data_IF_631162764704
#
_entry.id   IF_631162764704
#
_cell.length_a   1.000
_cell.length_b   1.000
_cell.length_c   1.000
_cell.angle_alpha   90.00
_cell.angle_beta   90.00
_cell.angle_gamma   90.00
#
_symmetry.space_group_name_H-M   'P 1'
#
loop_
_entity.id
_entity.type
_entity.pdbx_description
1 polymer ?
#
# COMPACT_ATOMS: atom_id res chain seq x y z
N UNK A 1 25.41 -11.63 17.68
CA UNK A 1 25.24 -10.82 17.47
C UNK A 1 23.57 -10.56 17.85
N UNK A 2 23.59 -10.09 19.06
CA UNK A 2 22.18 -9.71 19.58
C UNK A 2 21.51 -8.61 18.90
N UNK A 3 20.73 -8.90 18.11
CA UNK A 3 20.10 -7.69 17.72
C UNK A 3 19.55 -6.71 18.49
N UNK A 4 20.28 -5.56 19.19
CA UNK A 4 19.63 -4.69 20.80
C UNK A 4 18.18 -3.67 19.66
N UNK A 5 16.93 -4.15 19.85
CA UNK A 5 15.66 -3.55 19.40
C UNK A 5 15.93 -2.76 20.52
N UNK A 6 16.37 -1.13 20.07
CA UNK A 6 15.99 -0.07 20.72
C UNK A 6 14.16 0.04 20.91
N UNK A 7 13.41 -0.20 20.42
CA UNK A 7 12.06 0.29 20.19
C UNK A 7 11.45 -0.77 21.02
N UNK A 8 10.11 0.01 21.75
CA UNK A 8 9.20 -0.26 22.80
C UNK A 8 8.18 -0.73 22.10
N UNK A 9 7.69 -2.11 21.80
CA UNK A 9 5.99 -2.46 20.97
C UNK A 9 5.18 -2.11 21.88
N UNK A 10 4.63 -1.28 21.88
CA UNK A 10 3.78 -0.49 22.32
C UNK A 10 2.64 0.10 21.79
N UNK A 11 2.78 -0.51 20.38
CA UNK A 11 1.76 0.05 19.04
C UNK A 11 0.95 -0.29 19.16
N UNK A 12 -0.71 -0.14 19.81
CA UNK A 12 -1.73 -0.79 19.73
C UNK A 12 -2.16 -0.51 18.05
N UNK A 13 -3.63 -1.28 18.19
CA UNK A 13 -4.35 -2.26 16.44
C UNK A 13 -4.88 -0.38 16.16
N UNK A 14 -5.00 0.18 17.70
CA UNK A 14 -5.76 1.98 16.87
C UNK A 14 -4.52 2.90 16.70
N UNK A 15 -3.58 3.01 16.89
CA UNK A 15 -2.46 3.43 16.18
C UNK A 15 -2.27 2.91 14.46
N UNK A 16 -2.21 1.89 14.28
CA UNK A 16 -1.80 0.95 13.23
C UNK A 16 -2.69 1.51 12.10
N UNK A 17 -3.94 1.37 12.47
CA UNK A 17 -5.59 1.88 12.12
C UNK A 17 -4.85 3.30 11.66
N UNK A 18 -4.41 4.19 12.33
CA UNK A 18 -4.20 5.66 12.04
C UNK A 18 -2.98 5.85 11.13
N UNK A 19 -2.13 4.95 11.58
CA UNK A 19 -1.11 5.24 10.24
C UNK A 19 -1.59 4.56 9.11
N UNK A 20 -2.51 3.97 8.77
CA UNK A 20 -3.15 3.62 7.35
C UNK A 20 -3.98 4.25 6.75
N UNK A 21 -5.20 5.11 7.46
CA UNK A 21 -6.03 6.04 7.08
C UNK A 21 -4.99 7.47 6.68
N UNK A 22 -3.86 8.00 7.64
CA UNK A 22 -3.42 8.87 7.27
C UNK A 22 -2.67 8.74 5.61
N UNK A 23 -2.29 7.80 5.54
CA UNK A 23 -1.56 7.17 4.62
C UNK A 23 -2.01 7.11 3.16
N UNK A 24 -3.47 6.58 2.93
CA UNK A 24 -4.55 6.41 1.80
C UNK A 24 -5.49 7.67 1.75
N UNK A 25 -5.56 8.37 2.85
CA UNK A 25 -6.16 9.59 2.61
C UNK A 25 -5.21 10.75 2.08
N UNK A 26 -4.69 11.09 0.87
CA UNK A 26 -4.03 11.90 0.21
C UNK A 26 -4.99 12.54 -0.81
N UNK A 27 -4.29 13.52 -0.93
CA UNK A 27 -4.06 14.84 -2.08
C UNK A 27 -5.49 14.40 -3.39
N UNK A 28 -4.59 13.10 -3.56
CA UNK A 28 -5.02 12.71 -4.62
C UNK A 28 -6.95 12.21 -4.59
N UNK A 29 -7.03 11.68 -3.52
CA UNK A 29 -8.91 11.78 -3.61
C UNK A 29 -9.13 13.48 -3.77
N UNK A 30 -8.97 14.07 -3.27
CA UNK A 30 -9.56 15.52 -3.49
C UNK A 30 -9.49 16.44 -5.00
N UNK A 31 -7.91 16.35 -5.77
CA UNK A 31 -7.37 16.35 -6.95
C UNK A 31 -8.25 15.79 -8.29
N UNK A 32 -8.11 14.45 -7.84
CA UNK A 32 -8.50 13.54 -8.83
C UNK A 32 -9.89 13.50 -9.19
N UNK A 33 -10.86 13.33 -7.53
CA UNK A 33 -12.09 13.47 -8.17
C UNK A 33 -12.75 14.15 -8.90
N UNK A 34 -12.34 15.55 -9.23
CA UNK A 34 -12.82 16.71 -9.17
C UNK A 34 -12.36 16.50 -11.23
N UNK A 35 -11.62 15.98 -11.49
CA UNK A 35 -11.29 15.96 -12.66
C UNK A 35 -11.54 14.78 -13.16
N UNK A 36 -11.75 13.30 -12.49
CA UNK A 36 -12.48 12.32 -13.06
C UNK A 36 -13.91 12.18 -13.29
N UNK A 37 -14.55 13.42 -12.19
CA UNK A 37 -15.98 13.10 -12.75
C UNK A 37 -16.46 14.45 -13.76
N UNK A 38 -15.48 15.45 -13.92
CA UNK A 38 -15.73 16.23 -15.32
C UNK A 38 -15.60 15.43 -16.62
N UNK A 39 -14.27 14.46 -16.79
CA UNK A 39 -14.21 13.66 -17.88
C UNK A 39 -14.95 12.78 -18.07
N UNK A 40 -15.41 11.89 -16.86
CA UNK A 40 -16.51 10.40 -16.98
C UNK A 40 -17.77 11.17 -16.60
N UNK A 41 -17.75 11.48 -16.57
CA UNK A 41 -19.47 12.43 -15.27
C UNK A 41 -19.53 11.61 -13.97
N UNK A 42 -20.37 11.62 -13.74
CA UNK A 42 -21.49 11.34 -12.06
C UNK A 42 -20.94 9.55 -11.91
N UNK A 43 -21.74 9.20 -12.88
CA UNK A 43 -21.88 7.72 -13.01
C UNK A 43 -20.50 6.72 -13.71
N UNK A 44 -20.16 7.84 -14.46
CA UNK A 44 -18.55 6.92 -14.44
C UNK A 44 -17.99 6.97 -14.03
N UNK A 45 -17.73 8.11 -13.49
CA UNK A 45 -16.55 7.76 -11.83
C UNK A 45 -17.29 7.06 -10.75
N UNK A 46 -18.15 7.26 -10.62
CA UNK A 46 -18.63 6.04 -9.85
C UNK A 46 -18.40 4.42 -9.97
N UNK A 47 -18.73 3.75 -11.24
CA UNK A 47 -17.72 2.99 -11.96
C UNK A 47 -16.82 2.77 -11.64
N UNK A 48 -15.85 3.51 -12.26
CA UNK A 48 -14.31 3.58 -12.20
C UNK A 48 -14.20 3.45 -11.11
N UNK A 49 -14.21 3.96 -9.81
CA UNK A 49 -13.97 4.13 -8.32
C UNK A 49 -14.46 2.55 -7.72
N UNK A 50 -15.24 2.05 -8.52
CA UNK A 50 -15.28 0.56 -7.76
C UNK A 50 -14.69 -0.37 -8.13
N UNK A 51 -14.62 -0.24 -9.16
CA UNK A 51 -13.56 -1.58 -10.33
C UNK A 51 -12.10 -1.10 -9.74
N UNK A 52 -11.63 0.16 -9.64
CA UNK A 52 -10.61 0.27 -9.07
C UNK A 52 -10.37 -0.12 -7.59
N UNK A 53 -11.42 0.13 -6.87
CA UNK A 53 -11.39 -0.39 -5.54
C UNK A 53 -11.64 -1.75 -5.60
N UNK A 54 -12.09 -2.51 -6.34
CA UNK A 54 -12.02 -3.87 -5.93
C UNK A 54 -10.75 -4.44 -6.44
N UNK A 55 -9.79 -3.70 -7.35
CA UNK A 55 -8.67 -4.11 -7.86
C UNK A 55 -8.16 -4.11 -6.62
N UNK A 56 -8.19 -3.05 -6.00
CA UNK A 56 -7.02 -2.31 -5.13
C UNK A 56 -7.04 -3.82 -3.83
N UNK A 57 -8.35 -3.92 -3.41
CA UNK A 57 -8.60 -4.40 -2.30
C UNK A 57 -8.29 -5.98 -2.69
N UNK A 58 -8.59 -6.56 -3.62
CA UNK A 58 -7.72 -7.43 -4.29
C UNK A 58 -6.23 -8.31 -4.01
N UNK A 59 -5.58 -6.98 -4.04
CA UNK A 59 -4.39 -6.54 -3.86
C UNK A 59 -3.80 -6.48 -2.31
N UNK A 60 -4.41 -5.90 -1.53
CA UNK A 60 -4.09 -5.89 -0.45
C UNK A 60 -4.68 -6.90 0.45
N UNK A 61 -5.59 -7.83 0.22
CA UNK A 61 -6.25 -9.06 0.57
C UNK A 61 -4.75 -10.05 0.27
N UNK A 62 -3.96 -10.12 -1.10
CA UNK A 62 -2.70 -10.89 -0.79
C UNK A 62 -1.78 -10.34 -0.12
N UNK A 63 -1.91 -9.25 -0.42
CA UNK A 63 -0.30 -8.54 0.73
C UNK A 63 -0.77 -8.54 2.53
N UNK A 64 -1.89 -8.36 2.36
CA UNK A 64 -2.56 -9.07 4.03
C UNK A 64 -1.84 -10.56 4.34
N UNK A 65 -2.17 -11.35 3.78
CA UNK A 65 -1.57 -12.78 3.79
C UNK A 65 -0.17 -12.62 3.97
N UNK A 66 0.49 -12.04 3.19
CA UNK A 66 1.62 -12.15 2.86
C UNK A 66 2.64 -11.63 4.77
N UNK A 67 1.82 -10.30 4.47
CA UNK A 67 2.40 -9.77 6.14
C UNK A 67 2.15 -10.59 7.59
N UNK A 68 1.11 -11.51 7.41
CA UNK A 68 0.78 -12.53 8.28
C UNK A 68 1.63 -13.56 8.14
N UNK A 69 2.03 -14.20 6.82
CA UNK A 69 3.03 -15.13 6.95
C UNK A 69 4.65 -14.75 7.50
N UNK A 70 4.83 -13.62 6.92
CA UNK A 70 6.13 -13.11 7.07
C UNK A 70 6.11 -11.94 7.54
N UNK A 71 5.50 -11.88 8.82
CA UNK A 71 6.19 -10.14 9.49
C UNK A 71 7.56 -9.94 10.10
N UNK A 72 7.68 -9.39 8.38
CA UNK A 72 9.06 -8.89 8.05
C UNK A 72 8.76 -6.99 8.25
N UNK A 73 9.90 -6.23 8.76
CA UNK A 73 9.65 -4.81 8.54
C UNK A 73 9.99 -4.73 7.19
N UNK A 74 9.29 -4.66 6.15
CA UNK A 74 9.52 -3.98 4.75
C UNK A 74 7.89 -3.47 3.99
N UNK A 75 8.14 -3.36 2.73
CA UNK A 75 7.10 -2.89 1.84
C UNK A 75 7.58 -4.06 0.83
N UNK A 76 6.67 -3.96 -0.15
CA UNK A 76 6.25 -4.89 -1.44
C UNK A 76 7.24 -5.11 -1.82
N UNK A 77 8.92 -4.56 -1.99
CA UNK A 77 9.93 -5.25 -2.48
C UNK A 77 10.86 -6.27 -2.15
N UNK A 78 10.29 -6.48 -0.37
CA UNK A 78 11.19 -7.46 0.79
C UNK A 78 10.09 -8.87 -0.06
N UNK A 79 9.10 -8.97 0.06
CA UNK A 79 8.08 -9.89 -0.80
C UNK A 79 8.74 -10.40 -2.20
N UNK A 80 8.72 -9.53 -3.12
CA UNK A 80 9.11 -9.59 -4.40
C UNK A 80 10.78 -9.77 -4.23
N UNK A 81 11.64 -10.05 -3.62
CA UNK A 81 13.19 -9.85 -3.42
C UNK A 81 13.18 -11.50 -2.92
N UNK A 82 11.98 -12.27 -2.06
CA UNK A 82 11.84 -13.51 -1.61
C UNK A 82 11.52 -14.23 -2.49
N UNK A 83 10.12 -14.08 -3.17
CA UNK A 83 9.83 -14.71 -4.33
C UNK A 83 10.03 -14.84 -5.34
N UNK A 84 10.32 -13.67 -5.68
CA UNK A 84 10.31 -14.03 -7.28
C UNK A 84 11.90 -14.01 -7.79
N UNK A 85 12.79 -12.69 -7.63
CA UNK A 85 14.12 -12.45 -7.76
C UNK A 85 14.53 -11.60 -7.13
N UNK A 86 15.82 -11.48 -6.46
CA UNK A 86 16.57 -9.79 -6.21
C UNK A 86 16.43 -8.98 -7.22
N UNK A 87 16.86 -8.90 -8.41
CA UNK A 87 16.67 -8.00 -9.49
C UNK A 87 15.29 -7.64 -9.27
N UNK A 88 13.92 -8.63 -9.08
CA UNK A 88 12.89 -7.78 -9.26
C UNK A 88 12.60 -6.53 -7.94
N UNK A 89 13.23 -7.47 -6.57
CA UNK A 89 12.47 -6.82 -5.64
C UNK A 89 13.45 -5.74 -5.60
N UNK A 90 14.87 -5.35 -6.07
CA UNK A 90 15.39 -4.05 -6.60
C UNK A 90 14.85 -3.15 -7.55
N UNK A 91 14.19 -3.24 -8.58
CA UNK A 91 13.46 -2.82 -9.45
C UNK A 91 12.10 -2.32 -8.79
N UNK A 92 11.37 -3.02 -7.67
CA UNK A 92 10.05 -2.82 -7.22
C UNK A 92 10.66 -1.59 -5.99
N UNK A 93 11.84 -1.76 -5.86
CA UNK A 93 12.22 -0.75 -4.43
C UNK A 93 12.75 0.43 -5.47
N UNK A 94 12.98 0.76 -6.30
CA UNK A 94 13.64 1.69 -7.27
C UNK A 94 12.24 2.46 -8.54
N UNK A 95 11.34 1.99 -8.63
CA UNK A 95 9.79 2.16 -8.82
C UNK A 95 9.20 2.75 -7.73
N UNK A 96 9.18 2.38 -6.71
CA UNK A 96 8.25 3.19 -5.61
C UNK A 96 9.11 4.32 -4.77
N UNK A 97 10.35 4.25 -4.93
CA UNK A 97 11.44 5.51 -4.97
C UNK A 97 10.88 6.55 -5.44
N UNK A 98 10.62 6.22 -6.74
CA UNK A 98 10.46 7.51 -8.13
C UNK A 98 9.36 7.73 -7.72
N UNK A 99 8.20 7.15 -7.11
CA UNK A 99 7.08 7.57 -7.01
C UNK A 99 6.60 8.47 -5.47
N UNK A 100 7.60 8.03 -4.29
CA UNK A 100 7.58 9.22 -3.38
C UNK A 100 8.28 10.35 -4.03
#
# INVERSE_FOLDING_TARGET
>A
MEYKTHLNRKMQARHIQMISLGGVIGTGLFLSSGYTIHEAGPIGTIIAYLIGALLVFSVMLCLGELSVAMPYTGAFHVYAKRYLEPATGFLVAITFLYQY
#
